data_IF_645428193174
#
_entry.id   IF_645428193174
#
_cell.length_a   1.000
_cell.length_b   1.000
_cell.length_c   1.000
_cell.angle_alpha   90.00
_cell.angle_beta   90.00
_cell.angle_gamma   90.00
#
_symmetry.space_group_name_H-M   'P 1'
#
loop_
_entity.id
_entity.type
_entity.pdbx_description
1 polymer ?
#
# COMPACT_ATOMS: atom_id res chain seq x y z
N UNK A 1 19.01 -21.44 -4.87
CA UNK A 1 19.00 -19.90 -4.27
C UNK A 1 17.37 -19.73 -4.68
N UNK A 2 16.61 -19.31 -4.26
CA UNK A 2 15.46 -18.97 -3.35
C UNK A 2 15.44 -17.82 -3.58
N UNK A 3 14.85 -16.71 -4.48
CA UNK A 3 14.90 -15.44 -4.61
C UNK A 3 14.18 -15.07 -3.51
N UNK A 4 14.57 -14.02 -2.85
CA UNK A 4 13.76 -13.71 -1.43
C UNK A 4 12.70 -12.40 -2.39
N UNK A 5 11.69 -12.97 -2.91
CA UNK A 5 10.84 -12.06 -3.39
C UNK A 5 10.19 -11.43 -2.50
N UNK A 6 10.70 -10.50 -1.85
CA UNK A 6 10.14 -9.20 -1.15
C UNK A 6 9.09 -8.38 -2.18
N UNK A 7 8.13 -9.07 -2.83
CA UNK A 7 7.44 -8.03 -3.67
C UNK A 7 6.75 -6.89 -2.87
N UNK A 8 6.92 -5.92 -3.28
CA UNK A 8 6.19 -4.58 -2.57
C UNK A 8 5.09 -4.37 -1.97
N UNK A 9 4.19 -5.92 -2.64
CA UNK A 9 2.77 -5.99 -1.95
C UNK A 9 3.00 -6.09 -0.98
N UNK A 10 3.47 -7.26 -0.65
CA UNK A 10 3.76 -7.74 1.04
C UNK A 10 4.16 -7.00 1.90
N UNK A 11 5.00 -6.02 1.86
CA UNK A 11 5.56 -4.79 2.47
C UNK A 11 4.75 -4.22 2.48
N UNK A 12 3.65 -3.84 1.68
CA UNK A 12 2.28 -2.93 2.07
C UNK A 12 1.49 -3.79 2.82
N UNK A 13 0.83 -5.08 2.58
CA UNK A 13 0.44 -5.77 3.62
C UNK A 13 0.61 -5.98 5.14
N UNK A 14 1.93 -5.46 5.14
CA UNK A 14 2.35 -5.64 7.04
C UNK A 14 2.30 -4.60 7.50
N UNK A 15 2.61 -3.09 6.65
CA UNK A 15 2.03 -2.09 7.42
C UNK A 15 0.98 -1.19 7.49
N UNK A 16 -0.20 -2.36 6.34
CA UNK A 16 -1.55 -2.06 6.79
C UNK A 16 -2.33 -3.04 7.77
N UNK A 17 -1.97 -3.89 7.96
CA UNK A 17 -2.22 -5.27 8.93
C UNK A 17 -2.99 -4.17 10.33
N UNK A 18 -2.28 -3.26 10.80
CA UNK A 18 -3.13 -2.47 12.47
C UNK A 18 -4.15 -1.54 11.64
N UNK A 19 -5.77 -1.66 11.48
CA UNK A 19 -6.42 -0.34 11.72
C UNK A 19 -6.18 0.64 10.98
N UNK A 20 -5.52 1.95 11.21
CA UNK A 20 -5.61 3.11 10.34
C UNK A 20 -4.22 3.31 9.75
N UNK A 21 -4.21 3.01 8.47
CA UNK A 21 -2.43 3.33 8.26
C UNK A 21 -2.60 4.76 6.65
N UNK A 22 -1.46 5.81 7.31
CA UNK A 22 -1.73 6.88 6.04
C UNK A 22 -0.05 6.72 5.75
N UNK A 23 -0.20 6.75 4.23
CA UNK A 23 1.11 7.12 3.31
C UNK A 23 1.00 8.83 3.19
N UNK A 24 2.10 9.62 2.75
CA UNK A 24 2.33 10.58 2.52
C UNK A 24 4.02 10.26 1.73
N UNK A 25 3.83 11.24 0.82
CA UNK A 25 5.34 11.19 0.01
C UNK A 25 6.44 12.01 1.22
N UNK A 26 7.80 11.18 1.28
CA UNK A 26 8.68 11.65 1.85
C UNK A 26 9.73 12.88 1.25
N UNK A 27 9.09 13.75 0.91
CA UNK A 27 9.82 14.78 -0.07
C UNK A 27 8.94 15.09 -1.19
N UNK A 28 9.76 16.33 -2.06
CA UNK A 28 8.65 16.66 -3.01
C UNK A 28 9.61 16.59 -4.32
N UNK A 29 10.64 16.19 -3.96
CA UNK A 29 11.72 15.46 -5.73
C UNK A 29 10.22 14.52 -6.50
N UNK A 30 11.03 14.60 -8.13
CA UNK A 30 10.51 14.14 -8.64
C UNK A 30 10.31 12.59 -8.44
N UNK A 31 11.12 11.99 -7.97
CA UNK A 31 11.69 10.45 -7.79
C UNK A 31 10.58 10.50 -6.36
N UNK A 32 10.72 10.72 -5.62
CA UNK A 32 10.05 10.56 -4.53
C UNK A 32 8.19 10.99 -4.85
N UNK A 33 7.86 12.09 -5.41
CA UNK A 33 6.36 11.75 -5.42
C UNK A 33 6.01 10.60 -6.55
N UNK A 34 7.37 10.18 -7.30
CA UNK A 34 7.21 8.66 -8.31
C UNK A 34 6.76 7.46 -7.75
N UNK A 35 7.60 7.14 -6.44
CA UNK A 35 7.44 6.31 -5.81
C UNK A 35 6.08 6.26 -4.91
N UNK A 36 6.10 7.27 -4.35
CA UNK A 36 4.41 7.64 -4.05
C UNK A 36 3.04 7.46 -4.85
N UNK A 37 3.13 7.87 -6.03
CA UNK A 37 2.24 7.73 -6.95
C UNK A 37 2.37 6.03 -7.31
N UNK A 38 3.54 5.59 -7.28
CA UNK A 38 3.28 3.48 -7.43
C UNK A 38 2.90 3.27 -6.18
N UNK A 39 3.07 3.92 -4.99
CA UNK A 39 2.36 3.44 -3.81
C UNK A 39 0.67 3.26 -3.94
N UNK A 40 0.40 4.63 -4.43
CA UNK A 40 -1.02 4.86 -4.83
C UNK A 40 -1.86 3.73 -5.33
N UNK A 41 -1.19 3.75 -6.77
CA UNK A 41 -1.79 2.45 -8.08
C UNK A 41 -1.63 1.30 -7.05
N UNK A 42 -0.96 0.78 -6.25
CA UNK A 42 -0.65 -1.01 -5.41
C UNK A 42 -2.22 -0.34 -4.79
N UNK A 43 -2.51 0.59 -3.85
CA UNK A 43 -3.50 0.81 -2.78
C UNK A 43 -4.88 0.40 -3.72
N UNK A 44 -4.91 0.59 -4.78
CA UNK A 44 -6.20 1.17 -5.66
C UNK A 44 -6.88 -0.58 -5.68
N UNK A 45 -4.92 -0.71 -5.96
CA UNK A 45 -5.12 -2.39 -6.89
C UNK A 45 -5.81 -3.46 -5.44
N UNK A 46 -5.10 -3.01 -4.60
CA UNK A 46 -5.32 -3.83 -3.56
C UNK A 46 -6.92 -3.91 -3.11
N UNK A 47 -7.46 -2.52 -3.14
CA UNK A 47 -8.90 -2.68 -2.52
C UNK A 47 -9.63 -3.32 -3.17
N UNK A 48 -9.50 -3.01 -4.68
CA UNK A 48 -10.43 -3.34 -6.52
C UNK A 48 -10.53 -4.80 -5.95
N UNK A 49 -9.03 -5.73 -5.21
CA UNK A 49 -9.03 -7.14 -5.64
C UNK A 49 -9.47 -7.31 -3.54
N UNK A 50 -10.09 -6.72 -2.89
CA UNK A 50 -10.75 -6.80 -1.77
C UNK A 50 -9.50 -7.20 -0.79
N UNK A 51 -8.44 -7.13 -0.76
CA UNK A 51 -7.36 -7.11 0.16
C UNK A 51 -7.26 -6.02 1.38
N UNK A 52 -7.75 -4.75 0.79
CA UNK A 52 -8.19 -3.70 2.12
C UNK A 52 -9.66 -3.36 1.89
N UNK A 53 -9.75 -2.94 3.35
CA UNK A 53 -11.11 -2.88 3.22
C UNK A 53 -11.82 -1.22 2.95
N UNK A 54 -10.68 -0.20 3.30
CA UNK A 54 -11.40 0.90 2.43
C UNK A 54 -9.93 1.47 2.11
N UNK A 55 -10.34 2.66 1.02
CA UNK A 55 -9.58 3.46 0.43
C UNK A 55 -9.69 5.26 0.59
N UNK A 56 -9.05 5.79 1.09
CA UNK A 56 -8.87 7.39 0.90
C UNK A 56 -8.02 7.91 0.13
N UNK A 57 -8.42 9.28 -0.61
CA UNK A 57 -7.57 9.54 -1.18
C UNK A 57 -7.46 11.21 -0.86
N UNK A 58 -6.61 11.60 -0.46
CA UNK A 58 -6.78 13.03 -0.24
C UNK A 58 -5.53 13.68 -1.57
N UNK A 59 -6.08 14.67 -2.72
CA UNK A 59 -5.47 15.25 -3.55
C UNK A 59 -5.38 16.65 -3.12
N UNK A 60 -4.40 17.42 -3.41
CA UNK A 60 -4.29 18.98 -4.13
C UNK A 60 -4.13 18.96 -4.83
N UNK A 61 -5.14 20.23 -5.67
CA UNK A 61 -4.53 20.86 -6.92
C UNK A 61 -3.46 21.96 -6.86
N UNK A 62 -2.51 21.94 -7.48
CA UNK A 62 -1.40 22.39 -7.97
C UNK A 62 -1.02 22.38 -9.27
N UNK A 63 -1.11 24.12 -9.75
CA UNK A 63 -0.95 24.17 -10.81
C UNK A 63 -1.50 24.04 -11.99
N UNK A 64 -3.08 23.18 -11.50
CA UNK A 64 -4.10 22.84 -12.69
C UNK A 64 -4.09 21.51 -12.44
N UNK A 65 -2.70 20.74 -12.05
CA UNK A 65 -2.85 19.48 -11.49
C UNK A 65 -3.25 18.73 -10.61
N UNK A 66 -4.37 17.52 -10.47
CA UNK A 66 -4.30 17.08 -9.44
C UNK A 66 -3.19 16.17 -8.89
N UNK A 67 -2.95 16.04 -7.78
CA UNK A 67 -2.11 15.41 -7.47
C UNK A 67 -2.66 14.80 -6.10
N UNK A 68 -2.35 13.64 -6.07
CA UNK A 68 -2.69 12.86 -4.46
C UNK A 68 -1.16 13.15 -3.77
N UNK A 69 -1.38 13.61 -2.51
CA UNK A 69 -0.26 13.74 -1.73
C UNK A 69 -1.24 13.08 -0.20
N UNK A 70 -1.85 12.83 -0.19
CA UNK A 70 -2.29 11.31 1.25
C UNK A 70 -3.19 10.55 0.64
N UNK A 71 -2.77 9.11 1.25
CA UNK A 71 -3.60 7.86 1.08
C UNK A 71 -3.78 7.28 2.29
N UNK A 72 -5.12 7.06 2.71
CA UNK A 72 -5.31 6.48 3.76
C UNK A 72 -6.06 5.03 3.86
N UNK A 73 -5.29 4.05 4.65
CA UNK A 73 -6.44 2.83 4.72
C UNK A 73 -6.70 2.86 6.23
N UNK A 74 -7.89 2.42 6.22
CA UNK A 74 -9.24 2.33 7.46
C UNK A 74 -9.81 1.29 7.18
N UNK A 75 -9.98 0.57 8.49
CA UNK A 75 -9.71 -0.67 8.64
C UNK A 75 -9.44 -1.84 8.09
N UNK A 76 -7.96 -1.80 8.10
CA UNK A 76 -6.76 -2.34 7.75
C UNK A 76 -7.30 -3.28 6.46
N UNK A 77 -6.23 -4.55 6.22
CA UNK A 77 -6.47 -6.01 5.96
C UNK A 77 -7.94 -6.73 5.82
N UNK A 78 -8.60 -7.09 4.96
CA UNK A 78 -9.34 -7.81 4.73
C UNK A 78 -9.23 -9.53 5.36
N UNK A 79 -9.66 -10.17 6.04
CA UNK A 79 -9.56 -11.48 6.40
C UNK A 79 -8.33 -12.64 5.51
N UNK A 80 -8.98 -12.39 4.24
CA UNK A 80 -8.57 -12.62 2.76
C UNK A 80 -7.36 -12.43 3.06
N UNK A 81 -6.87 -11.19 2.65
CA UNK A 81 -5.23 -10.63 3.11
C UNK A 81 -4.77 -11.22 4.14
N UNK A 82 -5.09 -10.94 5.40
CA UNK A 82 -4.23 -11.67 6.23
C UNK A 82 -4.10 -13.54 6.15
N UNK A 83 -5.04 -13.81 5.40
CA UNK A 83 -4.77 -14.92 5.40
C UNK A 83 -3.40 -15.28 4.63
N UNK A 84 -3.55 -14.66 3.20
CA UNK A 84 -2.70 -14.74 2.02
C UNK A 84 -0.87 -14.34 2.89
N UNK A 85 -1.16 -12.89 3.78
CA UNK A 85 0.08 -12.74 4.59
C UNK A 85 0.98 -13.96 5.52
N UNK A 86 -0.25 -14.93 6.09
CA UNK A 86 0.56 -15.78 6.76
C UNK A 86 0.87 -16.69 6.44
N UNK A 87 -0.37 -16.77 5.12
CA UNK A 87 0.68 -18.37 4.30
C UNK A 87 1.98 -17.91 3.52
N UNK A 88 2.42 -16.38 3.00
CA UNK A 88 3.84 -16.06 2.76
C UNK A 88 4.54 -16.57 3.78
N UNK A 89 3.97 -15.87 4.93
CA UNK A 89 5.08 -15.78 6.63
C UNK A 89 5.28 -17.18 6.95
N UNK A 90 4.68 -18.03 6.87
CA UNK A 90 4.47 -19.68 7.38
C UNK A 90 5.77 -20.42 6.05
N UNK A 91 6.09 -20.19 4.86
CA UNK A 91 6.61 -20.61 3.80
C UNK A 91 8.06 -19.88 3.72
N UNK A 92 7.95 -19.18 5.10
CA UNK A 92 9.83 -18.51 5.31
C UNK A 92 10.35 -19.42 6.36
N UNK A 93 9.82 -19.89 7.06
CA UNK A 93 10.12 -21.34 8.31
C UNK A 93 10.72 -22.30 7.62
N UNK A 94 12.44 -22.64 8.48
CA UNK A 94 13.22 -23.16 7.59
C UNK A 94 12.83 -25.04 7.32
#
# INVERSE_FOLDING_TARGET
>A
MSAQLHSPFLDLLKQIESGVTIFQPFGRTPEKLREFDDTVARLKEMEQLGLIRQLFTQARTSFGEEQVNLVMVVGGLTEEAKRLLRQFETHRAP
#
